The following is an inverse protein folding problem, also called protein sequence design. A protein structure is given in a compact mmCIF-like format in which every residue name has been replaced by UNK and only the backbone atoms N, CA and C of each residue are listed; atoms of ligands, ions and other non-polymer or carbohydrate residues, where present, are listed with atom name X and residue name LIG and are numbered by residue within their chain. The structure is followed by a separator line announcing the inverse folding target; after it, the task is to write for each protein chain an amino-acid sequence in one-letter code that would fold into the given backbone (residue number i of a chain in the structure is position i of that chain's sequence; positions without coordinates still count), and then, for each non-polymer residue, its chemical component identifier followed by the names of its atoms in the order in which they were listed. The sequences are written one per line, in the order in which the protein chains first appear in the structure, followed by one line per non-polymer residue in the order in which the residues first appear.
data_IF_806473390385
#
_entry.id   IF_806473390385
#
_cell.length_a   1.000
_cell.length_b   1.000
_cell.length_c   1.000
_cell.angle_alpha   90.00
_cell.angle_beta   90.00
_cell.angle_gamma   90.00
#
_symmetry.space_group_name_H-M   'P 1'
#
loop_
_entity.id
_entity.type
_entity.pdbx_description
1 polymer ?
#
# COMPACT_ATOMS: atom_id res chain seq x y z
N UNK A 1 -21.42 -8.23 -3.53
CA UNK A 1 -21.54 -7.10 -2.61
C UNK A 1 -20.18 -7.95 -1.80
N UNK A 2 -19.48 -6.67 -1.52
CA UNK A 2 -17.89 -7.04 -0.47
C UNK A 2 -17.71 -6.10 0.89
N UNK A 3 -17.31 -6.91 1.33
CA UNK A 3 -16.33 -6.08 2.50
C UNK A 3 -15.56 -6.87 3.21
N UNK A 4 -14.77 -6.19 4.09
CA UNK A 4 -13.60 -6.60 5.36
C UNK A 4 -12.53 -6.90 4.28
N UNK A 5 -12.32 -6.47 3.31
CA UNK A 5 -10.97 -5.04 2.43
C UNK A 5 -11.48 -4.48 1.74
N UNK A 6 -10.78 -3.69 0.84
CA UNK A 6 -11.41 -2.78 -0.18
C UNK A 6 -11.14 -3.50 -1.09
N UNK A 7 -12.28 -3.43 -2.30
CA UNK A 7 -12.17 -3.55 -3.54
C UNK A 7 -11.66 -2.73 -4.59
N UNK A 8 -10.36 -3.70 -5.34
CA UNK A 8 -9.66 -2.17 -5.88
C UNK A 8 -10.77 -1.36 -7.35
N UNK A 9 -10.21 -0.30 -7.43
CA UNK A 9 -10.87 0.63 -7.86
C UNK A 9 -11.06 0.42 -9.18
N UNK A 10 -10.27 -0.03 -10.10
CA UNK A 10 -10.03 -0.52 -11.47
C UNK A 10 -11.13 -1.50 -11.50
N UNK A 11 -11.21 -2.56 -10.68
CA UNK A 11 -12.49 -4.12 -10.85
C UNK A 11 -13.61 -3.52 -10.61
N UNK A 12 -14.39 -2.38 -9.48
CA UNK A 12 -15.46 -2.43 -8.92
C UNK A 12 -15.99 -1.21 -9.99
N UNK A 13 -14.90 -0.38 -10.58
CA UNK A 13 -15.60 0.70 -11.98
C UNK A 13 -16.28 -0.21 -12.90
N UNK A 14 -15.50 -1.03 -13.13
CA UNK A 14 -15.64 -2.01 -15.12
C UNK A 14 -16.82 -3.10 -14.17
N UNK A 15 -17.24 -3.56 -12.90
CA UNK A 15 -18.75 -3.77 -12.31
C UNK A 15 -19.60 -3.06 -12.79
N UNK A 16 -19.71 -1.90 -12.17
CA UNK A 16 -20.64 -0.97 -12.34
C UNK A 16 -20.80 -0.39 -13.80
N UNK A 17 -20.22 -0.13 -14.25
CA UNK A 17 -20.34 0.07 -15.92
C UNK A 17 -20.69 -0.93 -16.82
N UNK A 18 -20.43 -2.21 -16.45
CA UNK A 18 -21.42 -3.04 -16.62
C UNK A 18 -22.99 -3.61 -16.31
N UNK A 19 -23.24 -2.10 -15.48
CA UNK A 19 -24.74 -2.44 -14.66
C UNK A 19 -24.83 -3.31 -13.14
N UNK A 20 -23.84 -3.37 -12.92
CA UNK A 20 -23.77 -4.36 -11.99
C UNK A 20 -24.45 -3.79 -10.62
N UNK A 21 -24.82 -3.69 -9.88
CA UNK A 21 -24.99 -2.78 -8.19
C UNK A 21 -24.47 -3.49 -7.54
N UNK A 22 -22.72 -3.64 -7.27
CA UNK A 22 -21.90 -3.09 -6.30
C UNK A 22 -22.45 -2.58 -5.02
N UNK A 23 -22.29 -3.33 -4.00
CA UNK A 23 -22.45 -2.59 -2.73
C UNK A 23 -21.57 -2.99 -1.94
N UNK A 24 -20.57 -2.24 -1.13
CA UNK A 24 -19.73 -1.93 -0.28
C UNK A 24 -19.85 -2.47 1.07
N UNK A 25 -19.45 -3.01 2.02
CA UNK A 25 -20.05 -3.18 3.22
C UNK A 25 -19.01 -2.44 4.21
N UNK A 26 -19.16 -1.96 5.50
CA UNK A 26 -17.68 -1.53 5.96
C UNK A 26 -18.74 -1.37 7.72
N UNK A 27 -17.50 -2.28 8.10
CA UNK A 27 -17.68 -2.27 9.82
C UNK A 27 -16.42 -2.99 10.10
N UNK A 28 -16.42 -2.54 11.55
CA UNK A 28 -14.93 -3.62 12.38
C UNK A 28 -15.78 -4.79 12.88
N UNK A 29 -15.16 -5.40 13.62
CA UNK A 29 -15.25 -6.36 14.84
C UNK A 29 -15.55 -5.49 16.00
N UNK A 30 -15.16 -4.66 16.18
CA UNK A 30 -15.85 -3.92 17.32
C UNK A 30 -16.55 -2.62 17.70
N UNK A 31 -17.22 -2.35 16.67
CA UNK A 31 -18.46 -1.53 15.92
C UNK A 31 -19.38 -1.96 15.16
N UNK A 32 -19.10 -3.67 14.83
CA UNK A 32 -19.85 -4.06 13.93
C UNK A 32 -19.97 -3.39 12.80
N UNK A 33 -20.82 -4.36 12.08
CA UNK A 33 -21.35 -3.42 10.33
C UNK A 33 -22.38 -1.99 10.70
N UNK A 34 -21.60 -0.90 9.85
CA UNK A 34 -22.31 0.39 10.27
C UNK A 34 -22.26 1.37 9.13
N UNK A 35 -21.69 1.49 8.19
CA UNK A 35 -22.15 1.86 6.81
C UNK A 35 -21.82 0.63 5.59
N UNK A 36 -23.07 1.67 4.75
CA UNK A 36 -22.58 0.84 3.23
C UNK A 36 -22.91 1.61 2.03
N UNK A 37 -22.76 1.41 1.15
CA UNK A 37 -22.65 1.85 0.02
C UNK A 37 -23.61 2.11 -0.57
N UNK A 38 -25.01 1.64 -0.16
CA UNK A 38 -26.00 1.67 -0.88
C UNK A 38 -26.72 3.08 -1.51
N UNK A 39 -27.21 3.19 -2.73
CA UNK A 39 -27.43 4.49 -3.04
C UNK A 39 -28.24 4.38 -4.47
N UNK A 40 -28.96 5.28 -4.58
CA UNK A 40 -30.21 5.64 -6.10
C UNK A 40 -29.21 4.70 -7.26
N UNK A 41 -30.20 4.03 -8.16
CA UNK A 41 -29.86 4.32 -9.45
C UNK A 41 -29.61 5.30 -10.29
N UNK A 42 -28.41 5.00 -10.88
CA UNK A 42 -27.40 5.63 -11.83
C UNK A 42 -26.36 6.62 -10.85
N UNK A 43 -25.87 6.10 -9.59
CA UNK A 43 -25.14 6.22 -9.05
C UNK A 43 -24.24 5.55 -8.95
N UNK A 44 -23.13 6.04 -9.37
CA UNK A 44 -21.81 5.01 -9.55
C UNK A 44 -20.61 5.36 -8.54
N UNK A 45 -21.34 5.89 -7.38
CA UNK A 45 -20.55 5.85 -6.70
C UNK A 45 -20.07 4.77 -5.02
N UNK A 46 -19.57 3.56 -5.68
CA UNK A 46 -20.10 2.28 -5.36
C UNK A 46 -18.90 2.21 -4.23
N UNK A 47 -17.98 2.89 -4.12
CA UNK A 47 -17.05 2.98 -3.31
C UNK A 47 -16.67 4.19 -2.39
N UNK A 48 -17.84 4.41 -1.78
CA UNK A 48 -18.19 5.62 -0.99
C UNK A 48 -19.17 4.73 -0.46
N UNK A 49 -18.77 4.61 0.98
CA UNK A 49 -20.06 4.58 1.89
C UNK A 49 -20.65 5.52 2.77
N UNK A 50 -22.17 5.45 3.24
CA UNK A 50 -22.94 6.45 3.42
C UNK A 50 -22.96 6.32 4.70
N UNK A 51 -23.03 7.46 5.90
CA UNK A 51 -23.70 7.42 6.87
C UNK A 51 -25.40 6.69 6.76
N UNK A 52 -25.86 6.57 7.71
CA UNK A 52 -27.29 6.34 7.69
C UNK A 52 -27.43 7.84 9.06
N UNK A 53 -29.33 8.47 9.21
CA UNK A 53 -29.40 9.39 9.89
C UNK A 53 -29.82 8.46 11.85
N UNK A 54 -29.45 7.58 11.69
CA UNK A 54 -29.60 6.98 12.93
C UNK A 54 -27.81 7.25 13.71
N UNK A 55 -26.73 6.46 12.68
CA UNK A 55 -25.55 6.48 12.70
C UNK A 55 -24.73 8.30 12.79
N UNK A 56 -25.30 9.19 12.05
CA UNK A 56 -24.61 10.48 11.91
C UNK A 56 -24.25 10.86 13.37
N UNK A 57 -24.86 11.37 14.56
CA UNK A 57 -24.84 11.67 15.97
C UNK A 57 -23.63 10.97 16.35
N UNK A 58 -23.77 9.80 15.96
CA UNK A 58 -22.65 8.69 16.51
C UNK A 58 -21.34 8.38 15.80
N UNK A 59 -21.39 9.07 14.88
CA UNK A 59 -19.74 9.39 14.35
C UNK A 59 -19.24 10.79 14.22
N UNK A 60 -17.76 10.63 14.85
CA UNK A 60 -16.47 11.97 14.50
C UNK A 60 -15.94 11.75 13.51
N UNK A 61 -15.58 12.51 12.99
CA UNK A 61 -14.38 12.60 11.91
C UNK A 61 -13.87 13.34 12.36
N UNK A 62 -12.12 12.78 12.84
CA UNK A 62 -10.97 13.60 12.86
C UNK A 62 -10.08 13.38 12.02
N UNK A 63 -9.87 14.90 11.66
CA UNK A 63 -9.37 15.53 10.79
C UNK A 63 -7.69 14.70 10.78
N UNK A 64 -6.75 13.85 9.70
CA UNK A 64 -5.30 13.86 9.73
C UNK A 64 -4.82 13.88 8.71
N UNK A 65 -5.02 14.38 7.55
CA UNK A 65 -4.49 15.36 6.35
C UNK A 65 -5.53 16.57 5.70
N UNK A 66 -5.02 16.46 4.80
CA UNK A 66 -5.53 17.87 4.26
C UNK A 66 -7.26 17.35 3.82
N UNK A 67 -7.46 16.47 2.61
CA UNK A 67 -8.89 15.83 2.78
C UNK A 67 -9.02 13.81 3.08
N UNK A 68 -8.37 13.89 4.40
CA UNK A 68 -7.90 12.61 5.10
C UNK A 68 -8.70 12.39 6.64
N UNK A 69 -9.78 12.02 6.57
CA UNK A 69 -10.42 11.83 8.09
C UNK A 69 -10.06 9.96 8.76
N UNK A 70 -10.48 10.12 10.10
CA UNK A 70 -10.52 8.54 10.46
C UNK A 70 -11.87 9.24 11.68
N UNK A 71 -12.49 7.73 11.09
CA UNK A 71 -13.73 7.49 11.57
C UNK A 71 -13.49 6.85 13.25
N UNK A 72 -14.17 7.40 13.74
CA UNK A 72 -14.48 7.44 15.16
C UNK A 72 -16.19 7.43 15.72
N UNK A 73 -16.33 6.04 16.38
CA UNK A 73 -17.92 5.29 16.39
C UNK A 73 -17.62 5.72 18.31
N UNK A 74 -18.62 7.04 18.00
CA UNK A 74 -19.03 6.98 19.87
C UNK A 74 -19.91 6.12 20.44
N UNK A 75 -19.73 6.30 21.94
CA UNK A 75 -20.40 5.57 22.79
C UNK A 75 -22.36 5.80 22.23
N UNK A 76 -23.09 4.60 21.92
CA UNK A 76 -24.35 4.67 22.16
C UNK A 76 -24.61 3.93 20.61
N UNK A 77 -23.94 3.64 19.72
CA UNK A 77 -24.05 2.70 18.79
C UNK A 77 -24.56 1.18 18.98
N UNK A 78 -25.62 0.77 19.08
CA UNK A 78 -25.64 -0.47 19.51
C UNK A 78 -24.86 -1.83 19.51
N UNK A 79 -24.16 -2.33 18.22
CA UNK A 79 -23.36 -2.87 17.79
C UNK A 79 -22.00 -2.64 18.35
N UNK A 80 -21.53 -1.79 18.69
CA UNK A 80 -20.33 -1.26 19.70
C UNK A 80 -20.25 -1.99 20.97
N UNK A 81 -19.14 -2.82 20.58
CA UNK A 81 -18.83 -3.89 21.46
C UNK A 81 -17.48 -3.69 22.41
N UNK A 82 -16.25 -2.82 21.60
CA UNK A 82 -15.04 -1.90 22.23
C UNK A 82 -14.97 -0.88 22.47
N UNK A 83 -14.06 -0.31 22.91
CA UNK A 83 -13.69 1.54 23.12
C UNK A 83 -12.18 1.23 22.87
N UNK A 84 -11.45 2.32 22.99
CA UNK A 84 -10.31 2.80 22.58
C UNK A 84 -9.67 3.96 23.15
N UNK A 85 -10.48 4.79 23.35
CA UNK A 85 -10.36 6.48 23.79
C UNK A 85 -11.15 6.77 25.17
N UNK A 86 -10.09 7.80 25.59
CA UNK A 86 -11.26 7.49 26.87
C UNK A 86 -12.60 8.18 27.34
N UNK A 87 -13.10 9.03 26.31
CA UNK A 87 -14.57 9.08 26.36
C UNK A 87 -15.19 8.09 25.81
N UNK A 88 -14.72 6.40 25.93
CA UNK A 88 -15.48 5.85 25.73
C UNK A 88 -15.84 5.64 24.16
N UNK A 89 -15.43 6.50 23.16
CA UNK A 89 -15.50 6.18 21.53
C UNK A 89 -14.61 5.09 21.17
N UNK A 90 -14.77 4.71 20.06
CA UNK A 90 -13.56 3.63 19.84
C UNK A 90 -13.19 4.26 17.76
N UNK A 91 -11.65 4.98 18.05
CA UNK A 91 -11.13 4.71 16.81
C UNK A 91 -11.01 3.89 15.66
N UNK A 92 -11.47 4.03 14.67
CA UNK A 92 -11.48 2.68 14.00
C UNK A 92 -9.98 2.51 13.28
N UNK A 93 -9.17 3.56 13.26
CA UNK A 93 -7.87 3.60 12.87
C UNK A 93 -8.16 3.72 11.05
N UNK A 94 -9.31 3.77 10.47
CA UNK A 94 -9.25 3.71 9.29
C UNK A 94 -9.59 4.84 9.00
N UNK A 95 -9.13 5.83 7.57
CA UNK A 95 -8.89 6.52 6.55
C UNK A 95 -9.61 6.39 5.63
N UNK A 96 -10.38 7.98 5.78
CA UNK A 96 -11.23 8.16 4.72
C UNK A 96 -11.38 9.86 3.75
N UNK A 97 -11.74 9.50 2.36
CA UNK A 97 -11.89 10.32 1.69
C UNK A 97 -13.29 10.90 1.61
N UNK A 98 -13.94 11.89 2.00
CA UNK A 98 -15.60 12.85 2.01
C UNK A 98 -15.15 12.74 0.31
N UNK A 99 -16.65 11.98 -0.25
CA UNK A 99 -17.02 12.17 -2.15
C UNK A 99 -16.78 13.79 -2.11
N UNK A 100 -16.86 14.28 -3.18
CA UNK A 100 -16.49 16.02 -3.35
C UNK A 100 -17.55 16.33 -3.85
N UNK A 101 -19.04 15.42 -3.54
CA UNK A 101 -20.16 16.48 -4.14
C UNK A 101 -21.67 15.64 -3.76
N UNK A 102 -21.45 14.54 -2.62
CA UNK A 102 -22.54 13.70 -2.00
C UNK A 102 -21.89 14.02 -0.44
N UNK A 103 -22.78 14.57 0.07
CA UNK A 103 -22.81 14.49 1.88
C UNK A 103 -22.65 13.62 2.50
N UNK A 104 -21.83 13.15 3.41
CA UNK A 104 -21.69 11.94 4.44
C UNK A 104 -21.28 10.75 3.39
N UNK A 105 -20.82 10.72 2.39
CA UNK A 105 -20.24 9.91 1.84
C UNK A 105 -18.86 9.94 1.74
N UNK A 106 -18.76 8.49 2.31
CA UNK A 106 -16.49 8.45 1.96
C UNK A 106 -16.18 7.21 1.81
N UNK A 107 -15.37 7.23 1.43
CA UNK A 107 -14.23 6.74 0.20
C UNK A 107 -13.10 6.06 1.43
N UNK A 108 -13.57 4.60 2.05
CA UNK A 108 -12.12 4.29 2.76
C UNK A 108 -10.64 4.45 1.73
N UNK A 109 -9.45 4.71 2.30
CA UNK A 109 -8.94 5.10 1.88
C UNK A 109 -7.47 3.43 2.55
N UNK A 110 -7.55 3.83 3.52
CA UNK A 110 -6.54 2.82 4.60
C UNK A 110 -6.41 2.78 6.09
N UNK A 111 -6.13 1.90 6.55
CA UNK A 111 -5.72 2.37 8.12
C UNK A 111 -4.80 2.70 8.17
N UNK A 112 -4.89 3.80 9.20
CA UNK A 112 -3.57 4.51 9.70
C UNK A 112 -2.45 4.37 10.25
N UNK A 113 -2.77 2.63 10.62
CA UNK A 113 -1.49 1.52 11.39
C UNK A 113 -0.88 0.83 10.50
N UNK A 114 -1.45 0.89 9.00
CA UNK A 114 -0.87 0.58 7.88
C UNK A 114 0.05 0.79 6.98
N UNK A 115 0.43 2.35 7.52
CA UNK A 115 1.53 2.88 6.72
C UNK A 115 2.80 2.62 7.41
N UNK A 116 4.03 1.99 6.28
CA UNK A 116 5.03 1.71 6.08
C UNK A 116 5.84 3.14 6.30
N UNK A 117 6.64 2.99 6.95
CA UNK A 117 7.75 4.40 7.15
C UNK A 117 9.16 3.55 6.83
N UNK A 118 9.84 4.30 5.48
CA UNK A 118 11.05 3.89 5.01
C UNK A 118 11.92 4.49 5.80
N UNK A 119 13.24 3.86 6.02
CA UNK A 119 14.63 4.09 6.93
C UNK A 119 14.52 5.86 6.83
N UNK A 120 15.00 6.12 5.42
CA UNK A 120 14.86 7.47 5.22
C UNK A 120 13.55 9.02 5.80
N UNK A 121 12.48 8.13 6.44
CA UNK A 121 11.36 9.00 7.11
C UNK A 121 10.47 9.02 6.03
N UNK A 122 10.25 8.73 4.93
CA UNK A 122 9.43 8.45 4.09
C UNK A 122 8.17 7.48 4.26
N UNK A 123 6.82 8.10 4.25
CA UNK A 123 5.47 7.20 4.74
C UNK A 123 4.88 6.64 3.14
N UNK A 124 4.93 5.53 3.09
CA UNK A 124 3.60 5.13 2.09
C UNK A 124 2.65 4.23 2.67
N UNK A 125 1.58 4.20 1.91
CA UNK A 125 0.23 3.40 2.33
C UNK A 125 -0.46 2.09 1.65
N UNK A 126 -0.23 1.55 1.36
CA UNK A 126 0.02 0.39 0.43
C UNK A 126 -1.33 -0.35 0.22
N UNK A 127 -1.98 0.16 0.54
CA UNK A 127 -3.55 -0.13 0.02
C UNK A 127 -3.63 -0.24 -1.60
N UNK A 128 -3.97 0.80 -1.91
CA UNK A 128 -4.07 1.19 -3.32
C UNK A 128 -3.35 0.09 -4.34
N UNK A 129 -1.93 0.46 -3.94
CA UNK A 129 -0.76 -0.27 -4.86
C UNK A 129 -1.15 -1.57 -4.74
N UNK A 130 -1.41 -2.55 -3.77
CA UNK A 130 -1.75 -3.84 -3.64
C UNK A 130 -2.87 -4.27 -3.91
N UNK A 131 -4.62 -3.40 -3.78
CA UNK A 131 -5.69 -3.55 -4.52
C UNK A 131 -5.35 -3.61 -5.96
N UNK A 132 -4.14 -2.88 -6.62
CA UNK A 132 -4.02 -2.43 -7.97
C UNK A 132 -3.44 -4.26 -8.21
N UNK A 133 -2.46 -4.48 -7.42
CA UNK A 133 -1.65 -6.05 -7.84
C UNK A 133 -2.51 -7.57 -8.06
N UNK A 134 -3.37 -7.26 -6.76
CA UNK A 134 -4.77 -8.09 -6.39
C UNK A 134 -5.84 -8.05 -7.25
N UNK A 135 -5.73 -7.20 -8.62
CA UNK A 135 -6.56 -6.94 -9.70
C UNK A 135 -6.40 -7.99 -10.62
N UNK A 136 -5.21 -8.12 -10.38
CA UNK A 136 -4.39 -9.30 -11.68
C UNK A 136 -4.86 -11.27 -11.26
N UNK A 137 -5.96 -11.69 -11.93
CA UNK A 137 -6.44 -12.99 -11.44
C UNK A 137 -5.34 -14.02 -11.03
N UNK A 138 -4.03 -13.86 -11.63
CA UNK A 138 -2.94 -14.60 -11.08
C UNK A 138 -2.48 -14.15 -9.16
N UNK A 139 -3.14 -13.61 -8.81
CA UNK A 139 -2.95 -13.08 -7.57
C UNK A 139 -4.16 -12.94 -6.61
N UNK A 140 -4.00 -14.30 -5.42
CA UNK A 140 -4.58 -13.86 -4.43
C UNK A 140 -4.85 -13.08 -3.27
N UNK A 141 -3.19 -12.71 -2.80
CA UNK A 141 -3.05 -11.10 -2.13
C UNK A 141 -1.68 -10.79 -2.24
N UNK A 142 -1.47 -9.78 -2.08
CA UNK A 142 -0.16 -9.12 -2.41
C UNK A 142 0.36 -8.24 -0.84
N UNK A 143 1.23 -8.35 -0.43
CA UNK A 143 1.70 -7.74 0.96
C UNK A 143 3.10 -6.54 0.86
N UNK A 144 2.56 -5.46 0.67
CA UNK A 144 4.00 -4.90 0.58
C UNK A 144 4.72 -4.64 1.80
N UNK A 145 5.77 -4.64 2.10
CA UNK A 145 6.64 -4.08 2.83
C UNK A 145 8.17 -3.38 3.05
N UNK A 146 8.50 -3.09 4.03
CA UNK A 146 9.53 -2.39 3.87
C UNK A 146 9.76 -1.34 5.34
N UNK A 147 8.96 -1.42 6.14
CA UNK A 147 9.32 -1.01 7.78
C UNK A 147 10.64 -0.69 8.36
N UNK A 148 11.39 0.59 8.26
CA UNK A 148 12.56 0.80 8.87
C UNK A 148 13.73 -0.32 7.77
N UNK A 149 13.69 -0.20 6.45
CA UNK A 149 14.20 -0.36 5.30
C UNK A 149 14.59 0.97 4.81
N UNK A 150 15.52 0.75 3.47
CA UNK A 150 16.01 2.00 2.18
C UNK A 150 14.74 1.63 1.12
N UNK A 151 14.06 1.05 0.91
CA UNK A 151 13.01 0.51 -0.15
C UNK A 151 12.17 -0.47 0.29
N UNK A 152 11.34 -0.67 -0.36
CA UNK A 152 9.78 -1.34 -0.73
C UNK A 152 9.85 -2.35 -1.26
N UNK A 153 9.37 -3.54 -0.70
CA UNK A 153 8.91 -5.05 -1.46
C UNK A 153 8.13 -5.19 -1.47
N UNK A 154 7.40 -6.62 -1.88
CA UNK A 154 6.14 -7.39 -1.60
C UNK A 154 6.71 -8.83 -1.96
N UNK A 155 5.37 -8.94 -1.35
CA UNK A 155 5.51 -10.26 -0.95
C UNK A 155 3.58 -11.23 -2.14
N UNK A 156 4.30 -11.97 -3.13
CA UNK A 156 2.31 -12.39 -3.62
C UNK A 156 2.42 -13.38 -3.17
N UNK A 157 1.24 -13.49 -2.69
CA UNK A 157 0.57 -15.18 -2.62
C UNK A 157 -0.30 -15.83 -4.01
N UNK A 158 0.30 -16.51 -5.09
CA UNK A 158 -0.33 -16.91 -6.28
C UNK A 158 -1.68 -17.40 -6.50
N UNK A 159 -2.79 -17.53 -7.37
CA UNK A 159 -4.03 -18.16 -7.25
C UNK A 159 -3.68 -18.97 -7.32
N UNK A 160 -4.91 -20.12 -7.05
CA UNK A 160 -4.92 -21.21 -7.43
C UNK A 160 -5.05 -21.44 -8.49
N UNK A 161 -5.50 -20.82 -9.84
CA UNK A 161 -5.46 -20.63 -11.28
C UNK A 161 -4.38 -20.87 -12.00
N UNK A 162 -3.02 -20.42 -11.07
CA UNK A 162 -2.08 -20.73 -11.90
C UNK A 162 -1.27 -21.50 -10.94
N UNK A 163 -1.37 -22.51 -10.49
CA UNK A 163 -0.76 -23.56 -9.88
C UNK A 163 0.34 -24.67 -10.76
N UNK A 164 0.11 -24.40 -12.50
CA UNK A 164 0.69 -24.83 -13.01
C UNK A 164 2.25 -24.27 -13.50
N UNK A 165 1.88 -23.11 -13.02
CA UNK A 165 2.95 -22.39 -13.31
C UNK A 165 4.08 -21.87 -12.23
N UNK A 166 5.25 -21.81 -13.17
CA UNK A 166 6.30 -21.36 -11.68
C UNK A 166 6.40 -20.28 -10.89
N UNK A 167 6.96 -19.95 -10.06
CA UNK A 167 6.33 -18.68 -9.30
C UNK A 167 7.48 -17.16 -10.81
N UNK A 168 8.34 -17.89 -11.47
CA UNK A 168 9.10 -16.66 -12.31
C UNK A 168 7.61 -16.51 -13.54
N UNK A 169 6.78 -17.46 -14.15
CA UNK A 169 5.92 -17.51 -14.60
C UNK A 169 4.84 -16.43 -14.40
N UNK A 170 4.31 -16.72 -13.13
CA UNK A 170 3.60 -15.98 -12.25
C UNK A 170 4.07 -14.49 -12.25
N UNK A 171 5.54 -14.24 -11.54
CA UNK A 171 5.92 -12.90 -11.30
C UNK A 171 5.76 -12.43 -12.57
N UNK A 172 6.36 -12.69 -14.02
CA UNK A 172 6.44 -12.49 -15.44
C UNK A 172 4.82 -11.94 -16.23
N UNK A 173 3.53 -12.63 -15.62
CA UNK A 173 2.42 -12.19 -15.73
C UNK A 173 2.04 -11.13 -14.86
N UNK A 174 2.70 -10.68 -13.87
CA UNK A 174 1.93 -9.80 -12.86
C UNK A 174 3.21 -8.77 -13.36
N UNK A 175 4.45 -8.56 -13.43
CA UNK A 175 5.29 -7.76 -13.69
C UNK A 175 4.79 -6.29 -14.51
N UNK A 176 3.96 -6.16 -15.25
CA UNK A 176 2.99 -5.45 -16.70
C UNK A 176 2.10 -4.72 -15.36
N UNK A 177 1.32 -4.80 -14.64
CA UNK A 177 0.70 -4.18 -13.67
C UNK A 177 1.04 -3.74 -12.14
N UNK A 178 2.49 -4.44 -11.66
CA UNK A 178 3.42 -3.48 -10.49
C UNK A 178 3.91 -2.20 -11.59
N UNK A 179 4.43 -2.85 -12.79
CA UNK A 179 5.20 -1.74 -14.04
C UNK A 179 3.96 -0.17 -14.05
N UNK A 180 2.76 -0.38 -13.99
CA UNK A 180 1.89 0.21 -14.12
C UNK A 180 1.30 1.15 -12.79
N UNK A 181 1.53 0.67 -12.05
CA UNK A 181 1.22 0.86 -10.45
C UNK A 181 2.65 2.00 -10.03
N UNK A 182 3.66 1.50 -10.69
CA UNK A 182 5.09 2.44 -10.60
C UNK A 182 5.09 3.68 -11.43
N UNK A 183 4.60 3.62 -12.34
CA UNK A 183 4.56 4.80 -12.96
C UNK A 183 3.46 5.71 -12.24
N UNK A 184 2.48 5.64 -11.99
CA UNK A 184 2.02 6.56 -10.86
C UNK A 184 2.68 6.86 -9.60
N UNK A 185 3.87 6.40 -8.67
CA UNK A 185 3.91 6.26 -7.79
C UNK A 185 5.02 7.13 -7.65
N UNK A 186 5.35 7.68 -6.44
CA UNK A 186 6.86 8.85 -6.02
C UNK A 186 7.97 7.43 -5.98
N UNK A 187 9.15 8.07 -6.50
CA UNK A 187 10.27 7.25 -6.85
C UNK A 187 10.37 6.18 -5.48
N UNK A 188 10.43 6.60 -4.35
CA UNK A 188 10.70 5.70 -3.23
C UNK A 188 9.30 4.76 -2.87
N UNK A 189 8.18 4.99 -3.41
CA UNK A 189 7.00 4.21 -3.43
C UNK A 189 7.46 3.09 -4.60
N UNK A 190 7.87 2.94 -5.29
CA UNK A 190 8.24 2.41 -6.92
C UNK A 190 9.09 0.36 -6.09
N UNK A 191 8.01 -0.60 -6.79
CA UNK A 191 8.82 -2.09 -6.20
C UNK A 191 9.39 -1.84 -7.53
N UNK A 192 11.21 -2.39 -7.06
CA UNK A 192 11.72 -2.75 -8.08
C UNK A 192 11.54 -4.31 -8.51
N UNK A 193 11.99 -4.96 -9.43
CA UNK A 193 11.67 -6.43 -9.59
C UNK A 193 12.57 -7.58 -8.95
N UNK A 194 13.69 -6.77 -8.15
CA UNK A 194 14.67 -7.90 -7.49
C UNK A 194 14.53 -7.77 -6.03
N UNK A 195 13.30 -7.17 -5.80
CA UNK A 195 12.72 -7.71 -4.01
C UNK A 195 11.57 -8.15 -4.19
N UNK A 196 10.79 -8.05 -5.23
CA UNK A 196 9.08 -9.11 -4.95
C UNK A 196 9.25 -10.64 -5.49
N UNK A 197 8.75 -11.34 -3.98
CA UNK A 197 9.05 -12.42 -4.31
C UNK A 197 7.27 -13.42 -4.22
N UNK A 198 7.46 -14.34 -5.30
CA UNK A 198 6.48 -14.83 -5.20
C UNK A 198 6.35 -16.36 -4.44
N UNK A 199 5.46 -16.31 -3.27
CA UNK A 199 5.38 -17.53 -2.37
C UNK A 199 5.05 -18.82 -2.99
N UNK A 200 4.80 -19.93 -1.97
CA UNK A 200 4.98 -21.23 -2.75
C UNK A 200 3.75 -21.58 -3.10
N UNK A 201 2.78 -22.28 -3.85
CA UNK A 201 0.92 -22.48 -4.05
C UNK A 201 0.34 -22.75 -3.16
N UNK A 202 0.64 -23.37 -2.06
CA UNK A 202 0.05 -23.91 -0.84
C UNK A 202 0.49 -22.78 0.34
N UNK A 203 0.58 -21.61 -0.31
CA UNK A 203 1.38 -20.79 0.89
C UNK A 203 -0.31 -20.57 2.09
N UNK A 204 -0.16 -21.34 3.15
CA UNK A 204 -1.29 -20.68 4.05
C UNK A 204 -0.51 -19.21 4.87
N UNK A 205 -1.58 -18.24 5.02
CA UNK A 205 -1.46 -16.61 5.70
C UNK A 205 -2.02 -16.15 6.35
N UNK A 206 -2.34 -15.36 7.39
CA UNK A 206 -2.99 -14.95 8.28
C UNK A 206 -3.96 -14.23 7.97
N UNK A 207 -5.29 -14.65 7.76
CA UNK A 207 -6.59 -13.41 7.27
C UNK A 207 -7.45 -14.02 8.29
N UNK A 208 -8.67 -13.15 8.48
CA UNK A 208 -9.35 -13.05 9.27
C UNK A 208 -10.61 -13.99 8.61
N UNK A 209 -11.63 -13.91 9.35
CA UNK A 209 -12.78 -14.61 8.95
C UNK A 209 -13.51 -14.34 7.61
N UNK A 210 -13.33 -13.33 7.23
CA UNK A 210 -13.76 -13.15 5.75
C UNK A 210 -12.92 -12.99 4.67
N UNK A 211 -11.80 -13.63 5.31
CA UNK A 211 -10.98 -13.83 4.49
C UNK A 211 -9.32 -12.85 4.25
N UNK A 212 -9.90 -11.50 4.24
CA UNK A 212 -8.72 -10.18 4.47
C UNK A 212 -7.57 -10.80 5.48
N UNK A 213 -6.23 -10.29 4.89
CA UNK A 213 -5.02 -10.21 5.36
C UNK A 213 -4.97 -9.73 6.75
N UNK A 214 -4.37 -10.07 7.75
CA UNK A 214 -3.82 -9.74 9.02
C UNK A 214 -2.53 -9.14 8.87
N UNK A 215 -2.18 -8.06 8.62
CA UNK A 215 -1.02 -7.54 8.23
C UNK A 215 0.10 -7.96 9.36
N UNK A 216 -0.14 -7.28 10.49
CA UNK A 216 0.92 -7.65 11.19
C UNK A 216 1.51 -8.86 11.51
N UNK A 217 -0.13 -9.91 11.31
CA UNK A 217 0.30 -11.73 11.67
C UNK A 217 1.24 -12.25 10.31
N UNK A 218 1.07 -11.17 9.16
CA UNK A 218 1.06 -11.44 8.07
C UNK A 218 3.05 -11.31 8.32
N UNK A 219 3.50 -10.21 8.43
CA UNK A 219 4.88 -10.08 8.48
C UNK A 219 5.70 -10.39 9.66
N UNK A 220 4.85 -11.26 10.94
CA UNK A 220 5.54 -12.18 11.91
C UNK A 220 5.94 -13.60 11.28
N UNK A 221 4.50 -13.69 10.01
CA UNK A 221 5.09 -15.40 9.77
C UNK A 221 5.95 -15.46 8.52
N UNK A 222 5.91 -14.55 8.11
CA UNK A 222 7.21 -14.24 6.81
C UNK A 222 7.88 -13.43 6.71
N UNK A 223 8.27 -12.96 8.20
CA UNK A 223 9.82 -12.29 8.37
C UNK A 223 11.15 -13.12 7.68
N UNK A 224 10.96 -14.47 7.43
CA UNK A 224 12.36 -15.34 7.18
C UNK A 224 12.13 -14.70 5.44
N UNK A 225 11.02 -14.86 4.60
CA UNK A 225 11.12 -14.66 3.52
C UNK A 225 11.27 -12.96 3.23
N UNK A 226 11.13 -12.08 4.23
CA UNK A 226 11.44 -10.63 3.71
C UNK A 226 12.67 -10.28 3.94
N UNK A 227 13.30 -10.78 5.18
CA UNK A 227 14.69 -10.90 4.67
C UNK A 227 15.52 -11.61 3.90
N UNK A 228 15.28 -12.47 3.57
CA UNK A 228 15.68 -13.10 2.81
C UNK A 228 15.61 -12.51 1.11
N UNK A 229 14.52 -11.61 0.81
CA UNK A 229 13.97 -10.87 -0.13
C UNK A 229 15.18 -9.67 -0.27
N UNK A 230 15.60 -8.99 1.10
CA UNK A 230 16.43 -8.10 1.55
C UNK A 230 18.01 -8.71 0.77
N UNK A 231 18.10 -9.76 1.33
CA UNK A 231 19.62 -10.17 1.46
C UNK A 231 19.72 -10.54 -0.54
N UNK A 232 18.86 -11.04 -0.84
CA UNK A 232 19.06 -11.75 -2.13
C UNK A 232 19.18 -10.37 -2.71
N UNK A 233 18.28 -8.73 -2.81
CA UNK A 233 18.93 -7.97 -3.61
C UNK A 233 19.76 -6.86 -2.77
N UNK A 234 20.59 -7.37 -1.72
CA UNK A 234 21.63 -6.61 -1.47
C UNK A 234 22.86 -7.78 -2.12
N UNK A 235 22.65 -9.28 -2.16
CA UNK A 235 23.85 -9.75 -3.01
C UNK A 235 23.28 -9.51 -5.05
N UNK A 236 22.29 -9.19 -5.20
CA UNK A 236 22.48 -8.73 -6.73
C UNK A 236 23.59 -7.13 -6.85
N UNK A 237 23.25 -6.14 -5.85
CA UNK A 237 23.69 -5.14 -6.06
C UNK A 237 25.42 -5.23 -5.30
N UNK A 238 25.56 -6.34 -5.23
CA UNK A 238 27.20 -6.80 -4.43
C UNK A 238 27.68 -7.54 -5.87
N UNK A 239 26.98 -8.11 -6.52
CA UNK A 239 27.68 -8.57 -7.73
C UNK A 239 27.72 -7.37 -8.91
N UNK A 240 27.13 -6.35 -8.83
CA UNK A 240 27.67 -4.99 -9.27
C UNK A 240 28.41 -4.44 -9.15
N UNK A 241 29.33 -4.72 -8.39
CA UNK A 241 30.85 -3.95 -7.73
C UNK A 241 31.84 -4.98 -7.39
N UNK A 242 32.44 -6.01 -8.54
CA UNK A 242 33.49 -6.09 -8.78
C UNK A 242 34.52 -4.68 -9.52
N UNK A 243 34.28 -3.48 -9.66
CA UNK A 243 34.70 -2.73 -9.79
C UNK A 243 36.30 -2.28 -8.96
N UNK A 244 37.20 -2.26 -9.44
CA UNK A 244 38.40 -2.05 -9.13
C UNK A 244 38.50 -0.62 -8.58
N UNK A 245 39.19 -0.02 -7.53
CA UNK A 245 38.99 0.96 -7.29
C UNK A 245 39.43 2.12 -8.50
N UNK A 246 39.82 2.48 -9.10
CA UNK A 246 40.08 3.16 -10.56
C UNK A 246 38.35 3.00 -11.49
N UNK A 247 37.63 1.95 -11.38
CA UNK A 247 36.21 1.99 -11.85
C UNK A 247 35.39 2.37 -10.84
N UNK A 248 35.46 2.21 -9.71
CA UNK A 248 34.56 3.03 -9.27
C UNK A 248 34.87 4.40 -8.56
N UNK A 249 36.20 4.91 -8.49
CA UNK A 249 35.98 6.42 -9.11
C UNK A 249 35.40 6.56 -9.72
N UNK A 250 35.39 6.18 -11.30
CA UNK A 250 35.29 6.84 -12.10
C UNK A 250 33.70 6.75 -12.37
N UNK A 251 33.31 5.39 -11.42
CA UNK A 251 31.69 5.75 -11.57
C UNK A 251 30.95 6.45 -10.62
N UNK A 252 31.57 6.78 -9.92
CA UNK A 252 31.20 7.78 -8.76
C UNK A 252 31.07 9.19 -9.50
N UNK A 253 32.33 9.47 -10.13
CA UNK A 253 32.52 10.76 -10.88
C UNK A 253 30.93 10.65 -11.91
N UNK A 254 31.11 9.88 -12.78
CA UNK A 254 29.66 9.61 -13.73
C UNK A 254 28.66 9.85 -13.35
N UNK A 255 28.68 9.62 -12.21
CA UNK A 255 27.20 9.90 -10.96
C UNK A 255 26.90 11.35 -10.71
N UNK A 256 28.38 11.32 -10.34
CA UNK A 256 28.11 13.09 -9.77
C UNK A 256 27.70 13.92 -10.69
N UNK A 257 28.87 14.12 -12.11
CA UNK A 257 28.00 14.38 -13.35
C UNK A 257 26.74 14.79 -13.65
N UNK A 258 26.56 13.38 -13.48
CA UNK A 258 24.78 13.47 -14.38
C UNK A 258 24.03 14.48 -12.93
N UNK A 259 24.30 14.37 -11.70
CA UNK A 259 23.57 14.44 -10.73
C UNK A 259 23.91 16.11 -10.50
N UNK A 260 24.91 16.63 -10.86
CA UNK A 260 25.20 18.08 -10.76
C UNK A 260 25.66 18.65 -12.19
N UNK A 261 24.71 18.86 -13.56
CA UNK A 261 25.38 18.96 -14.79
C UNK A 261 26.04 20.40 -14.85
N UNK A 262 25.62 21.55 -13.80
CA UNK A 262 26.80 23.12 -13.47
C UNK A 262 27.56 22.52 -13.05
N UNK A 263 28.12 21.53 -12.17
CA UNK A 263 29.47 21.07 -11.78
C UNK A 263 30.80 21.06 -12.92
N UNK A 264 31.12 22.52 -12.95
CA UNK A 264 32.42 21.86 -14.30
C UNK A 264 33.54 22.02 -13.17
N UNK A 265 34.44 20.78 -13.73
CA UNK A 265 35.73 20.07 -13.39
C UNK A 265 35.44 20.11 -11.24
N UNK A 266 34.74 19.46 -11.34
CA UNK A 266 34.60 19.47 -9.44
C UNK A 266 36.21 18.96 -8.98
N UNK A 267 36.58 19.84 -7.97
CA UNK A 267 37.79 19.12 -7.27
C UNK A 267 37.10 17.47 -6.58
N UNK A 268 37.68 16.31 -7.33
CA UNK A 268 37.67 15.45 -6.89
C UNK A 268 37.80 15.34 -5.16
N UNK A 269 38.92 15.66 -5.01
CA UNK A 269 38.79 15.60 -3.18
C UNK A 269 38.08 16.53 -2.51
N UNK A 270 37.58 17.18 -2.69
CA UNK A 270 36.27 17.90 -1.75
C UNK A 270 35.29 17.37 -1.18
N UNK A 271 34.49 17.69 -0.47
CA UNK A 271 33.23 17.36 0.35
C UNK A 271 32.18 17.52 -0.36
N UNK A 272 30.93 16.40 -0.43
CA UNK A 272 30.25 16.65 -1.05
C UNK A 272 29.41 17.69 -0.89
N UNK A 273 29.32 18.58 -0.11
CA UNK A 273 28.51 20.03 0.58
C UNK A 273 28.91 20.94 0.06
N UNK A 274 30.43 20.81 -0.12
CA UNK A 274 31.30 22.04 -0.82
C UNK A 274 31.06 21.89 -2.41
N UNK A 275 30.31 20.80 -2.81
CA UNK A 275 29.99 20.68 -4.47
C UNK A 275 28.60 21.09 -4.87
N UNK A 276 27.89 21.83 -3.52
CA UNK A 276 26.43 21.91 -3.29
C UNK A 276 25.48 20.99 -3.40
N UNK A 277 25.96 20.00 -3.44
CA UNK A 277 24.92 18.79 -2.90
C UNK A 277 24.34 18.89 -1.82
N UNK A 278 22.76 18.96 -1.56
CA UNK A 278 21.98 19.45 -0.73
C UNK A 278 21.13 17.58 -0.48
N UNK A 279 21.01 17.44 1.10
CA UNK A 279 19.61 16.37 0.75
C UNK A 279 18.68 16.10 -0.01
N UNK A 280 18.11 17.22 -0.81
CA UNK A 280 17.38 16.36 -1.77
C UNK A 280 17.76 15.74 -3.22
N UNK A 281 19.75 16.23 -3.17
CA UNK A 281 20.23 15.89 -4.37
C UNK A 281 20.80 14.45 -3.89
N UNK A 282 20.73 14.10 -2.88
CA UNK A 282 21.53 12.76 -2.71
C UNK A 282 20.61 11.82 -2.34
N UNK A 283 19.68 11.62 -3.24
CA UNK A 283 18.29 10.56 -2.75
C UNK A 283 18.02 9.76 -3.81
#
# INVERSE_FOLDING_TARGET
MYGGSACPDTLGDLLVDQGINLIGHYGTTEVGQFMTSFRPQGDKAWNYVRESPKLSPLLRWLRRGPNLFEGTVLPGWPAKVASNQPDGSYATKDLFEPHPTIDKAWKYIARLDDTIVLVNGERFKPVMTEGKIRSHKAVTETVIFGSGRPYLGALIVPSPLVHELSSDQVFDQIWPVIEEANRTAKTYARLSRDIIRVLPHDCQFPRTDKGSIIRQAFYKAFTADIENAYDQTASVDADLNALSIPELEAFVRDTLVKVLPDAKDPDWTADFFSMRLDSLQSN
#
